data_IF_392379076034
#
_entry.id   IF_392379076034
#
_cell.length_a   1.000
_cell.length_b   1.000
_cell.length_c   1.000
_cell.angle_alpha   90.00
_cell.angle_beta   90.00
_cell.angle_gamma   90.00
#
_symmetry.space_group_name_H-M   'P 1'
#
loop_
_entity.id
_entity.type
_entity.pdbx_description
1 polymer ?
#
# COMPACT_ATOMS: atom_id res chain seq x y z
N UNK A 1 45.53 -7.90 -16.75
CA UNK A 1 45.59 -7.59 -15.75
C UNK A 1 44.29 -6.67 -15.53
N UNK A 2 43.74 -6.93 -13.78
CA UNK A 2 42.27 -6.56 -13.49
C UNK A 2 40.95 -6.60 -14.21
N UNK A 3 40.06 -6.90 -13.14
CA UNK A 3 38.96 -7.87 -13.33
C UNK A 3 37.58 -6.92 -12.99
N UNK A 4 36.50 -7.38 -13.17
CA UNK A 4 35.15 -6.55 -13.07
C UNK A 4 34.57 -5.69 -11.32
N UNK A 5 34.10 -4.33 -11.57
CA UNK A 5 33.47 -3.92 -10.65
C UNK A 5 32.03 -3.61 -11.16
N UNK A 6 31.34 -4.78 -11.40
CA UNK A 6 30.25 -4.70 -11.86
C UNK A 6 29.33 -3.99 -10.42
N UNK A 7 28.97 -2.67 -9.85
CA UNK A 7 28.54 -2.32 -8.86
C UNK A 7 27.24 -3.01 -8.71
N UNK A 8 27.15 -3.65 -8.12
CA UNK A 8 25.89 -4.82 -7.66
C UNK A 8 25.40 -3.39 -6.52
N UNK A 9 24.44 -3.21 -7.25
CA UNK A 9 23.32 -2.43 -6.76
C UNK A 9 22.91 -3.25 -5.79
N UNK A 10 22.76 -3.54 -4.40
CA UNK A 10 22.21 -4.76 -3.29
C UNK A 10 21.19 -4.39 -2.89
N UNK A 11 19.92 -3.89 -3.88
CA UNK A 11 18.49 -3.98 -3.59
C UNK A 11 18.05 -4.59 -2.45
N UNK A 12 18.41 -3.65 -1.45
CA UNK A 12 17.67 -4.41 -0.45
C UNK A 12 15.91 -4.57 -0.11
N UNK A 13 15.82 -5.62 -0.08
CA UNK A 13 14.28 -6.25 -0.19
C UNK A 13 12.95 -5.34 0.34
N UNK A 14 13.39 -4.36 1.60
CA UNK A 14 13.04 -3.15 2.20
C UNK A 14 12.57 -2.32 1.07
N UNK A 15 13.16 -1.70 0.51
CA UNK A 15 13.12 -0.51 -0.58
C UNK A 15 12.57 -0.84 -1.52
N UNK A 16 12.30 -2.42 -2.15
CA UNK A 16 11.49 -2.67 -2.79
C UNK A 16 9.81 -3.00 -2.39
N UNK A 17 9.51 -3.26 -0.90
CA UNK A 17 8.32 -3.28 -0.49
C UNK A 17 7.78 -1.38 -0.85
N UNK A 18 8.91 -0.48 -0.04
CA UNK A 18 8.96 0.12 0.41
C UNK A 18 8.03 0.86 -1.12
N UNK A 19 8.60 1.02 -2.37
CA UNK A 19 8.33 1.22 -3.73
C UNK A 19 7.26 1.04 -4.01
N UNK A 20 6.75 -0.44 -3.95
CA UNK A 20 5.76 -0.93 -4.48
C UNK A 20 4.05 -0.25 -3.58
N UNK A 21 4.66 0.48 -2.50
CA UNK A 21 3.36 0.69 -1.34
C UNK A 21 3.44 2.56 -1.91
N UNK A 22 4.26 3.12 -2.33
CA UNK A 22 4.16 4.37 -2.55
C UNK A 22 4.03 4.86 -4.35
N UNK A 23 3.20 4.03 -4.68
CA UNK A 23 2.06 4.79 -5.78
C UNK A 23 1.15 5.78 -4.94
N UNK A 24 0.97 7.29 -5.09
CA UNK A 24 0.03 7.45 -4.12
C UNK A 24 -1.19 6.98 -4.29
N UNK A 25 -1.63 6.47 -5.67
CA UNK A 25 -2.41 5.49 -5.87
C UNK A 25 -3.13 4.45 -5.34
N UNK A 26 -2.22 3.85 -4.46
CA UNK A 26 -2.48 2.55 -3.40
C UNK A 26 -2.97 3.07 -2.13
N UNK A 27 -2.44 3.41 -1.47
CA UNK A 27 -2.98 4.35 -0.43
C UNK A 27 -4.39 4.60 -0.16
N UNK A 28 -4.51 5.34 -1.57
CA UNK A 28 -5.66 6.33 -1.79
C UNK A 28 -6.77 5.06 -2.46
N UNK A 29 -6.43 3.77 -2.58
CA UNK A 29 -7.15 3.00 -3.31
C UNK A 29 -7.31 2.26 -2.28
N UNK A 30 -6.90 2.22 -1.08
CA UNK A 30 -6.97 1.68 0.08
C UNK A 30 -8.23 1.71 1.45
N UNK A 31 -7.80 2.93 0.96
CA UNK A 31 -8.82 4.31 1.27
C UNK A 31 -10.40 4.64 1.26
N UNK A 32 -10.13 4.31 -0.14
CA UNK A 32 -11.11 4.14 -0.70
C UNK A 32 -12.33 2.90 -0.69
N UNK A 33 -11.25 1.43 -0.27
CA UNK A 33 -11.76 0.21 -0.33
C UNK A 33 -12.27 0.32 0.97
N UNK A 34 -11.71 0.93 2.23
CA UNK A 34 -12.14 1.13 3.38
C UNK A 34 -13.83 1.83 3.70
N UNK A 35 -13.63 3.12 2.85
CA UNK A 35 -14.91 3.48 3.08
C UNK A 35 -15.75 2.90 2.50
N UNK A 36 -15.85 2.13 1.19
CA UNK A 36 -17.41 1.24 0.68
C UNK A 36 -17.17 0.07 1.36
N UNK A 37 -16.18 -0.26 2.48
CA UNK A 37 -16.50 -1.94 3.24
C UNK A 37 -17.48 -1.28 4.59
N UNK A 38 -17.68 0.02 4.78
CA UNK A 38 -18.46 0.64 5.85
C UNK A 38 -17.39 1.26 6.98
N UNK A 39 -15.93 1.18 6.98
CA UNK A 39 -14.93 1.63 7.68
C UNK A 39 -15.05 3.09 8.06
N UNK A 40 -14.99 3.56 9.26
CA UNK A 40 -14.16 4.58 9.36
C UNK A 40 -12.76 5.23 9.12
N UNK A 41 -12.91 6.16 8.35
CA UNK A 41 -11.15 6.40 8.33
C UNK A 41 -11.18 7.75 8.33
N UNK A 42 -10.43 8.09 9.90
CA UNK A 42 -9.58 9.87 10.39
C UNK A 42 -8.40 9.98 10.25
N UNK A 43 -8.38 11.21 9.94
CA UNK A 43 -6.80 12.10 9.99
C UNK A 43 -6.96 12.23 10.82
N UNK A 44 -5.70 11.82 11.32
CA UNK A 44 -4.72 12.03 12.84
C UNK A 44 -4.10 13.17 13.13
N UNK A 45 -3.36 13.27 11.65
CA UNK A 45 -2.50 14.32 11.72
C UNK A 45 -2.41 14.06 10.23
N UNK A 46 -1.08 15.42 10.18
CA UNK A 46 -0.78 15.48 8.48
C UNK A 46 1.05 15.94 9.16
N UNK A 47 1.82 15.60 8.79
CA UNK A 47 3.44 15.44 9.07
C UNK A 47 4.38 15.80 7.61
N UNK A 48 4.34 17.17 7.42
CA UNK A 48 5.16 17.47 6.28
C UNK A 48 4.04 17.10 4.84
N UNK A 49 4.44 16.13 3.94
CA UNK A 49 3.14 15.57 3.19
C UNK A 49 2.75 14.76 3.30
N UNK A 50 2.99 13.71 4.03
CA UNK A 50 2.55 13.11 4.75
C UNK A 50 1.19 13.13 5.42
N UNK A 51 -0.18 11.61 5.47
CA UNK A 51 -1.41 11.99 6.34
C UNK A 51 -1.10 10.98 7.10
N UNK A 52 -1.35 10.87 8.04
CA UNK A 52 -1.37 10.20 9.22
C UNK A 52 -3.10 9.97 9.58
N UNK A 53 -3.48 8.53 8.68
CA UNK A 53 -4.99 8.34 9.09
C UNK A 53 -4.54 6.94 9.51
N UNK A 54 -6.29 6.66 10.64
CA UNK A 54 -6.48 5.46 11.34
C UNK A 54 -7.95 4.90 10.32
N UNK A 55 -8.34 3.76 10.81
CA UNK A 55 -9.13 3.35 9.97
C UNK A 55 -9.53 2.24 11.06
N UNK A 56 -10.64 2.03 11.54
CA UNK A 56 -11.16 1.43 12.36
C UNK A 56 -12.82 1.48 12.39
N UNK A 57 -13.46 -0.13 12.62
CA UNK A 57 -14.61 -0.53 12.48
C UNK A 57 -14.74 -1.91 12.71
N UNK A 58 -15.88 -2.39 12.71
CA UNK A 58 -16.23 -3.74 13.72
C UNK A 58 -16.07 -4.63 12.65
N UNK A 59 -15.68 -5.54 12.86
CA UNK A 59 -15.15 -7.50 12.41
C UNK A 59 -15.69 -7.69 11.13
N UNK A 60 -17.09 -6.96 10.89
CA UNK A 60 -17.66 -7.45 9.19
C UNK A 60 -17.40 -6.33 8.81
N UNK A 61 -17.30 -5.51 8.97
CA UNK A 61 -16.83 -4.50 7.61
C UNK A 61 -15.08 -4.33 7.32
N UNK A 62 -14.50 -4.79 8.16
CA UNK A 62 -13.40 -5.35 8.15
C UNK A 62 -12.89 -6.60 7.11
N UNK A 63 -14.55 -7.95 7.41
CA UNK A 63 -14.20 -8.97 6.32
C UNK A 63 -14.53 -8.14 4.83
N UNK A 64 -15.14 -7.28 4.96
CA UNK A 64 -15.68 -7.36 3.96
C UNK A 64 -14.66 -5.97 2.83
N UNK A 65 -13.56 -5.20 3.38
CA UNK A 65 -12.83 -4.68 3.48
C UNK A 65 -11.69 -5.86 2.41
N UNK A 66 -11.15 -6.77 3.57
CA UNK A 66 -10.52 -8.02 3.25
C UNK A 66 -11.06 -8.87 1.76
N UNK A 67 -12.00 -9.00 1.33
CA UNK A 67 -12.38 -9.71 0.48
C UNK A 67 -11.87 -8.69 -0.75
N UNK A 68 -12.47 -7.18 -0.64
CA UNK A 68 -12.64 -6.14 -1.51
C UNK A 68 -11.02 -6.38 -2.35
N UNK A 69 -10.26 -5.95 -0.98
CA UNK A 69 -8.48 -5.71 -0.92
C UNK A 69 -7.97 -7.03 -1.97
N UNK A 70 -8.46 -8.01 -1.43
CA UNK A 70 -7.84 -9.44 -2.53
C UNK A 70 -8.52 -9.89 -3.79
N UNK A 71 -9.90 -9.32 -3.96
CA UNK A 71 -10.19 -8.99 -5.36
C UNK A 71 -9.42 -8.41 -6.42
N UNK A 72 -9.41 -6.82 -5.53
CA UNK A 72 -8.49 -6.11 -6.52
C UNK A 72 -7.07 -6.39 -7.13
N UNK A 73 -6.79 -7.09 -6.15
CA UNK A 73 -5.11 -7.59 -6.45
C UNK A 73 -4.95 -9.00 -7.92
N UNK A 74 -6.02 -9.03 -8.19
CA UNK A 74 -6.28 -9.98 -9.29
C UNK A 74 -6.45 -9.53 -10.83
N UNK A 75 -6.75 -7.90 -10.55
CA UNK A 75 -6.79 -7.09 -11.94
C UNK A 75 -5.49 -6.77 -12.46
N UNK A 76 -4.46 -7.34 -11.99
CA UNK A 76 -3.14 -7.05 -12.84
C UNK A 76 -3.25 -7.68 -14.08
N UNK A 77 -3.52 -6.96 -15.56
CA UNK A 77 -3.11 -7.60 -16.38
C UNK A 77 -1.59 -8.10 -16.51
N UNK A 78 -1.30 -9.24 -16.53
CA UNK A 78 0.23 -9.48 -16.93
C UNK A 78 0.59 -8.47 -18.42
N UNK A 79 1.16 -7.53 -18.59
CA UNK A 79 1.67 -7.01 -19.51
C UNK A 79 3.14 -7.36 -19.95
#
# INVERSE_FOLDING_TARGET
>A
MSNAASHAHTMSPDGQLREAFEAPDDITRIVSLAREAGMLVTLDGQIGAEKCQSIAGSLNAFRRFARALCNGSMDTPAR
#
